data_IF_155420687055
#
_entry.id   IF_155420687055
#
_cell.length_a   1.000
_cell.length_b   1.000
_cell.length_c   1.000
_cell.angle_alpha   90.00
_cell.angle_beta   90.00
_cell.angle_gamma   90.00
#
_symmetry.space_group_name_H-M   'P 1'
#
loop_
_entity.id
_entity.type
_entity.pdbx_description
1 polymer ?
#
# COMPACT_ATOMS: atom_id res chain seq x y z
N UNK A 1 8.45 -8.61 11.62
CA UNK A 1 8.03 -6.84 11.37
C UNK A 1 7.04 -6.50 10.35
N UNK A 2 6.56 -5.08 10.18
CA UNK A 2 5.33 -5.03 9.16
C UNK A 2 6.37 -4.27 8.44
N UNK A 3 5.93 -4.62 6.62
CA UNK A 3 6.66 -4.13 4.90
C UNK A 3 6.72 -2.85 5.71
N UNK A 4 5.44 -1.92 6.05
CA UNK A 4 5.76 -0.64 6.25
C UNK A 4 6.97 -0.45 7.42
N UNK A 5 7.98 -0.86 8.36
CA UNK A 5 8.49 -0.40 8.92
C UNK A 5 9.70 -0.86 8.27
N UNK A 6 10.12 -1.90 7.89
CA UNK A 6 11.01 -2.07 6.48
C UNK A 6 10.94 -0.91 5.90
N UNK A 7 10.00 -0.33 5.15
CA UNK A 7 10.22 0.68 4.27
C UNK A 7 10.39 1.74 4.64
N UNK A 8 10.23 2.23 5.97
CA UNK A 8 10.16 3.27 6.76
C UNK A 8 11.87 3.26 6.60
N UNK A 9 12.32 1.84 7.65
CA UNK A 9 13.97 1.83 7.99
C UNK A 9 14.80 2.03 6.79
N UNK A 10 14.42 1.37 5.26
CA UNK A 10 15.29 1.41 4.14
C UNK A 10 15.56 3.31 3.81
N UNK A 11 13.99 4.05 4.09
CA UNK A 11 14.02 5.30 3.53
C UNK A 11 14.94 5.67 4.35
N UNK A 12 14.70 5.95 5.91
CA UNK A 12 15.52 6.70 6.79
C UNK A 12 17.23 6.45 6.53
N UNK A 13 17.63 5.09 6.18
CA UNK A 13 18.79 4.39 5.25
C UNK A 13 19.29 5.66 4.31
N UNK A 14 18.53 5.61 3.77
CA UNK A 14 19.00 6.42 1.99
C UNK A 14 18.71 7.69 2.55
N UNK A 15 18.35 8.70 3.29
CA UNK A 15 18.40 10.03 3.55
C UNK A 15 19.90 10.20 4.17
N UNK A 16 19.94 8.65 4.65
CA UNK A 16 21.14 9.15 5.70
C UNK A 16 23.02 9.32 4.60
N UNK A 17 22.23 8.07 3.79
CA UNK A 17 23.11 7.89 2.65
C UNK A 17 23.12 9.58 1.80
N UNK A 18 22.12 9.82 1.38
CA UNK A 18 21.74 10.96 0.42
C UNK A 18 22.86 12.36 1.54
N UNK A 19 22.57 12.70 2.41
CA UNK A 19 23.61 12.97 3.29
C UNK A 19 24.93 13.43 3.69
N UNK A 20 25.27 12.36 3.67
CA UNK A 20 26.84 11.87 3.80
C UNK A 20 27.19 11.32 2.36
N UNK A 21 26.91 11.50 1.28
CA UNK A 21 27.16 11.58 -0.25
C UNK A 21 27.35 12.99 -0.30
N UNK A 22 26.33 14.33 -0.22
CA UNK A 22 26.46 15.43 -0.46
C UNK A 22 27.89 16.23 0.63
N UNK A 23 27.75 15.66 1.93
CA UNK A 23 28.95 15.78 2.48
C UNK A 23 30.67 15.59 2.01
N UNK A 24 30.81 13.88 1.52
CA UNK A 24 31.65 13.62 0.60
C UNK A 24 32.07 14.09 -0.90
N UNK A 25 30.91 14.70 -1.55
CA UNK A 25 31.07 15.37 -2.30
C UNK A 25 31.75 16.82 -2.18
N UNK A 26 31.58 17.53 -0.87
CA UNK A 26 31.75 18.51 -0.37
C UNK A 26 33.37 18.08 -0.59
N UNK A 27 33.99 17.26 0.50
CA UNK A 27 35.41 16.98 0.37
C UNK A 27 35.62 16.20 -0.47
N UNK A 28 35.67 16.21 -1.83
CA UNK A 28 36.46 15.53 -3.33
C UNK A 28 36.29 13.90 -2.52
N UNK A 29 36.15 13.57 -1.77
CA UNK A 29 36.86 12.30 -1.48
C UNK A 29 35.96 11.22 -2.61
N UNK A 30 36.46 10.82 -3.14
CA UNK A 30 35.92 9.88 -4.54
C UNK A 30 36.12 8.55 -3.99
N UNK A 31 36.50 7.88 -3.30
CA UNK A 31 36.10 6.34 -3.88
C UNK A 31 34.77 6.34 -2.23
N UNK A 32 34.85 7.38 -1.45
CA UNK A 32 33.48 7.51 -0.33
C UNK A 32 32.21 8.26 -1.64
N UNK A 33 32.44 9.05 -2.02
CA UNK A 33 31.23 8.89 -3.09
C UNK A 33 30.80 7.89 -3.88
N UNK A 34 31.85 7.12 -4.12
CA UNK A 34 31.36 5.89 -5.23
C UNK A 34 30.35 4.96 -4.57
N UNK A 35 31.09 4.76 -2.82
CA UNK A 35 30.64 3.96 -2.43
C UNK A 35 29.18 4.21 -1.97
N UNK A 36 28.66 5.36 -1.66
CA UNK A 36 27.30 5.77 -1.57
C UNK A 36 26.59 5.97 -2.47
N UNK A 37 26.67 5.93 -3.72
CA UNK A 37 25.91 6.12 -4.88
C UNK A 37 26.26 4.60 -4.99
N UNK A 38 26.86 3.20 -4.72
CA UNK A 38 25.89 1.94 -5.05
C UNK A 38 25.53 1.96 -4.11
N UNK A 39 25.65 2.60 -2.57
CA UNK A 39 24.93 2.14 -1.69
C UNK A 39 22.77 2.64 -1.66
N UNK A 40 22.94 3.81 -2.26
CA UNK A 40 21.56 4.52 -2.73
C UNK A 40 21.22 3.91 -3.62
N UNK A 41 21.88 3.17 -4.96
CA UNK A 41 21.29 2.66 -6.10
C UNK A 41 20.89 1.30 -5.67
N UNK A 42 21.51 0.72 -4.50
CA UNK A 42 20.74 -0.72 -4.07
C UNK A 42 19.78 -0.26 -3.15
N UNK A 43 20.07 0.68 -2.45
CA UNK A 43 18.32 0.84 -1.70
C UNK A 43 16.96 1.44 -2.24
N UNK A 44 17.53 2.00 -3.12
CA UNK A 44 16.55 2.49 -4.47
C UNK A 44 15.68 1.16 -4.47
N UNK A 45 16.60 0.62 -5.89
CA UNK A 45 16.20 -0.98 -5.94
C UNK A 45 15.39 -1.88 -5.08
N UNK A 46 15.71 -2.08 -3.70
CA UNK A 46 14.70 -2.64 -2.72
C UNK A 46 13.98 -1.16 -2.30
N UNK A 47 13.77 -0.55 -2.38
CA UNK A 47 12.21 0.47 -2.23
C UNK A 47 11.28 0.06 -3.78
N UNK A 48 12.04 -0.24 -4.65
CA UNK A 48 11.28 -0.11 -5.78
C UNK A 48 10.35 -1.61 -5.42
N UNK A 49 11.42 -2.32 -5.38
CA UNK A 49 11.13 -4.22 -5.40
C UNK A 49 9.69 -4.09 -4.38
N UNK A 50 10.10 -3.38 -3.13
CA UNK A 50 8.79 -3.18 -2.04
C UNK A 50 7.70 -2.29 -2.47
N UNK A 51 7.80 -1.55 -3.46
CA UNK A 51 6.65 -0.85 -3.63
C UNK A 51 5.82 -1.28 -4.55
N UNK A 52 6.64 -2.24 -5.21
CA UNK A 52 5.83 -3.10 -6.58
C UNK A 52 5.23 -4.63 -6.04
N UNK A 53 5.62 -5.18 -5.06
CA UNK A 53 4.96 -6.19 -4.31
C UNK A 53 4.10 -5.67 -3.23
N UNK A 54 3.91 -4.26 -2.76
CA UNK A 54 2.82 -3.75 -2.30
C UNK A 54 2.03 -3.53 -3.69
N UNK A 55 2.02 -3.11 -4.28
CA UNK A 55 1.13 -2.62 -5.36
C UNK A 55 0.59 -3.72 -5.86
N UNK A 56 0.92 -5.14 -6.40
CA UNK A 56 0.97 -6.30 -6.88
C UNK A 56 0.06 -6.96 -5.84
N UNK A 57 -0.05 -6.70 -4.25
CA UNK A 57 -0.57 -6.70 -3.68
C UNK A 57 -1.98 -6.66 -3.70
N UNK A 58 -2.22 -5.42 -3.79
CA UNK A 58 -3.55 -4.47 -3.70
C UNK A 58 -4.05 -4.47 -5.05
N UNK A 59 -3.53 -5.14 -6.08
CA UNK A 59 -4.08 -5.75 -7.30
C UNK A 59 -4.63 -6.59 -7.51
N UNK A 60 -4.32 -7.53 -6.51
CA UNK A 60 -5.00 -9.14 -6.42
C UNK A 60 -6.03 -8.84 -5.17
N UNK A 61 -6.28 -8.41 -4.61
CA UNK A 61 -7.21 -7.84 -3.69
C UNK A 61 -8.37 -7.18 -4.97
N UNK A 62 -7.89 -6.14 -5.20
CA UNK A 62 -8.61 -5.66 -6.38
C UNK A 62 -9.33 -6.37 -7.37
N UNK A 63 -8.96 -7.52 -8.05
CA UNK A 63 -9.17 -8.71 -9.15
C UNK A 63 -10.11 -9.81 -8.31
N UNK A 64 -10.09 -9.92 -6.79
CA UNK A 64 -10.89 -10.87 -5.85
C UNK A 64 -12.18 -10.28 -5.80
N UNK A 65 -11.98 -8.78 -5.31
CA UNK A 65 -13.18 -7.92 -5.25
C UNK A 65 -14.23 -7.84 -6.26
N UNK A 66 -13.50 -7.54 -8.02
CA UNK A 66 -14.52 -7.20 -9.06
C UNK A 66 -15.06 -8.47 -9.37
N UNK A 67 -14.17 -9.60 -9.17
CA UNK A 67 -14.94 -10.93 -9.49
C UNK A 67 -15.96 -11.42 -8.74
N UNK A 68 -15.82 -10.73 -7.45
CA UNK A 68 -17.37 -10.77 -6.74
C UNK A 68 -18.70 -10.30 -7.34
N UNK A 69 -20.02 -11.83 -7.40
CA UNK A 69 -20.50 -11.68 -8.81
C UNK A 69 -21.76 -9.93 -7.65
N UNK A 70 -21.53 -10.09 -6.27
CA UNK A 70 -22.78 -8.80 -5.87
C UNK A 70 -21.57 -7.41 -5.22
N UNK A 71 -22.08 -6.44 -5.78
CA UNK A 71 -21.11 -5.03 -5.14
C UNK A 71 -22.70 -4.03 -5.17
N UNK A 72 -22.85 -3.29 -3.76
CA UNK A 72 -23.86 -2.23 -3.89
C UNK A 72 -23.15 -1.65 -2.84
N UNK A 73 -23.52 -0.06 -2.92
CA UNK A 73 -23.06 1.05 -2.20
C UNK A 73 -23.77 0.56 -0.71
N UNK A 74 -23.29 0.75 0.72
CA UNK A 74 -23.82 0.34 2.02
C UNK A 74 -24.45 2.12 2.12
N UNK A 75 -25.80 1.65 2.75
CA UNK A 75 -26.87 2.84 3.22
C UNK A 75 -26.18 3.17 4.51
N UNK A 76 -26.37 4.37 5.02
CA UNK A 76 -26.05 4.59 6.69
C UNK A 76 -26.93 3.65 7.44
N UNK A 77 -28.17 3.34 7.73
CA UNK A 77 -28.56 2.59 7.98
C UNK A 77 -27.55 0.91 8.45
N UNK A 78 -27.64 0.81 7.40
CA UNK A 78 -26.84 -0.32 7.37
C UNK A 78 -25.24 0.10 8.04
N UNK A 79 -24.57 0.97 8.06
CA UNK A 79 -23.00 1.43 8.36
C UNK A 79 -23.04 1.65 9.78
N UNK A 80 -24.46 1.83 10.48
CA UNK A 80 -24.90 2.01 11.78
C UNK A 80 -25.08 0.23 12.35
N UNK A 81 -25.27 -0.53 11.42
CA UNK A 81 -25.67 -2.23 12.04
C UNK A 81 -24.82 -3.09 10.90
N UNK A 82 -23.19 -2.42 11.16
CA UNK A 82 -22.38 -3.37 10.92
C UNK A 82 -22.50 -4.81 11.06
N UNK A 83 -22.56 -5.04 12.29
CA UNK A 83 -22.50 -6.68 12.71
C UNK A 83 -23.33 -7.16 12.86
N UNK A 84 -24.66 -6.61 12.16
CA UNK A 84 -25.92 -7.69 11.77
C UNK A 84 -25.63 -7.80 10.30
N UNK A 85 -25.31 -6.68 9.42
CA UNK A 85 -25.20 -6.70 8.47
C UNK A 85 -24.06 -8.38 7.64
N UNK A 86 -22.84 -7.80 8.60
CA UNK A 86 -21.94 -9.01 8.46
C UNK A 86 -22.18 -10.47 8.89
N UNK A 87 -22.73 -10.69 9.86
CA UNK A 87 -23.28 -12.01 10.27
C UNK A 87 -24.33 -12.58 9.31
N UNK A 88 -25.19 -11.69 8.28
CA UNK A 88 -26.64 -11.82 7.39
C UNK A 88 -25.55 -12.51 6.15
N UNK A 89 -24.26 -12.19 5.85
CA UNK A 89 -23.82 -12.20 4.45
C UNK A 89 -22.21 -12.63 4.89
N UNK A 90 -22.01 -13.83 4.84
CA UNK A 90 -20.89 -14.38 4.88
C UNK A 90 -20.06 -14.33 3.93
N UNK A 91 -18.93 -13.48 4.48
CA UNK A 91 -17.60 -13.21 3.14
C UNK A 91 -18.29 -11.89 2.96
N UNK A 92 -18.85 -11.10 2.85
CA UNK A 92 -19.67 -9.76 2.75
C UNK A 92 -17.69 -8.66 3.32
N UNK A 93 -17.18 -8.16 2.07
CA UNK A 93 -15.82 -7.46 2.60
C UNK A 93 -16.58 -6.02 2.21
N UNK A 94 -15.89 -5.30 3.02
CA UNK A 94 -16.35 -3.57 2.72
C UNK A 94 -15.50 -2.84 2.76
N UNK A 95 -15.42 -2.08 1.43
CA UNK A 95 -14.12 -0.96 1.24
C UNK A 95 -14.75 0.38 1.14
N UNK A 96 -13.85 1.39 1.92
CA UNK A 96 -14.05 2.33 1.96
C UNK A 96 -13.62 3.42 0.82
N UNK A 97 -13.95 4.64 0.25
CA UNK A 97 -13.51 5.56 -0.65
C UNK A 97 -11.97 5.67 -0.45
N UNK A 98 -11.99 6.37 0.95
CA UNK A 98 -10.20 6.85 1.56
C UNK A 98 -9.46 5.96 1.80
N UNK A 99 -9.68 4.32 1.58
CA UNK A 99 -8.74 3.13 1.55
C UNK A 99 -8.26 3.24 0.31
N UNK A 100 -6.82 2.18 0.71
CA UNK A 100 -6.11 2.18 -0.74
C UNK A 100 -6.40 1.17 -1.97
N UNK A 101 -7.85 0.35 -1.28
CA UNK A 101 -8.20 -0.41 -2.32
C UNK A 101 -9.45 0.48 -2.81
N UNK A 102 -10.17 1.59 -2.25
CA UNK A 102 -11.10 1.96 -2.46
C UNK A 102 -11.03 3.46 -3.61
N UNK A 103 -9.71 3.81 -3.47
CA UNK A 103 -9.07 4.63 -4.01
C UNK A 103 -9.00 4.49 -5.58
N UNK A 104 -8.14 3.16 -5.51
CA UNK A 104 -7.61 2.78 -6.82
C UNK A 104 -9.39 1.84 -7.57
N UNK A 105 -10.37 1.08 -7.23
CA UNK A 105 -11.26 1.12 -7.38
C UNK A 105 -12.06 2.17 -8.07
N UNK A 106 -11.75 3.37 -7.48
CA UNK A 106 -12.89 4.77 -7.73
C UNK A 106 -14.06 4.68 -7.57
N UNK A 107 -14.11 4.48 -5.75
CA UNK A 107 -15.02 4.23 -5.18
C UNK A 107 -15.41 5.63 -4.81
N UNK A 108 -16.87 6.00 -4.51
CA UNK A 108 -16.91 7.54 -3.88
C UNK A 108 -17.64 7.26 -2.68
N UNK A 109 -18.10 6.16 -2.58
CA UNK A 109 -19.19 5.83 -1.05
C UNK A 109 -18.53 4.65 -0.77
N UNK A 110 -19.30 4.25 0.46
CA UNK A 110 -18.67 2.82 1.11
C UNK A 110 -19.48 1.75 0.25
N UNK A 111 -18.90 0.59 -0.11
CA UNK A 111 -19.31 -0.01 -1.14
C UNK A 111 -19.06 -1.46 -0.48
N UNK A 112 -20.08 -2.63 -0.49
CA UNK A 112 -19.82 -4.02 -0.26
C UNK A 112 -19.66 -5.01 -1.16
N UNK A 113 -18.84 -5.64 -0.97
CA UNK A 113 -19.29 -7.07 -2.03
C UNK A 113 -18.90 -8.34 -0.97
N UNK A 114 -19.64 -9.45 -2.01
CA UNK A 114 -20.40 -10.26 -1.67
C UNK A 114 -20.25 -11.57 -2.76
N UNK A 115 -20.37 -12.92 -2.24
CA UNK A 115 -20.61 -14.31 -3.32
C UNK A 115 -21.95 -14.15 -3.37
N UNK A 116 -22.79 -13.36 -2.14
CA UNK A 116 -24.15 -13.94 -2.71
C UNK A 116 -25.09 -12.48 -2.27
N UNK A 117 -26.23 -12.34 -2.59
CA UNK A 117 -27.07 -10.72 -2.87
C UNK A 117 -27.40 -10.63 -1.31
N UNK A 118 -27.27 -8.98 -1.11
CA UNK A 118 -27.45 -8.43 0.18
C UNK A 118 -28.14 -7.09 -0.06
#
# INVERSE_FOLDING_TARGET
>A
MSVKNELQQINNRLDKCRNKLAAAKTRNDRPVVRQFEDEIKKLTKKIAQLKHKESFDVNQERKSLIDMPFSREITKAEQADMGKLKKSVKGLVIVHPMTKIGKELRIEVMTGYAPKKF
#
